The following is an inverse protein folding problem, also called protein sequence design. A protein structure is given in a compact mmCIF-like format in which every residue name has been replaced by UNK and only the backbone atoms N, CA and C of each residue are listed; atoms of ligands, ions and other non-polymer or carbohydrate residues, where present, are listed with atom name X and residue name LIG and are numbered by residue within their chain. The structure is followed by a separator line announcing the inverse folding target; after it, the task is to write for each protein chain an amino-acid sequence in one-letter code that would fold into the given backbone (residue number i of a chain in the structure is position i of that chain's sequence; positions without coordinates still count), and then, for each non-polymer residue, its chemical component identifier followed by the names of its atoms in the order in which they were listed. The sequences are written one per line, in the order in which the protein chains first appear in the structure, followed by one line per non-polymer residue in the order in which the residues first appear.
data_IF_534398679076
#
_entry.id   IF_534398679076
#
_cell.length_a   1.000
_cell.length_b   1.000
_cell.length_c   1.000
_cell.angle_alpha   90.00
_cell.angle_beta   90.00
_cell.angle_gamma   90.00
#
_symmetry.space_group_name_H-M   'P 1'
#
loop_
_entity.id
_entity.type
_entity.pdbx_description
1 polymer ?
#
# COMPACT_ATOMS: atom_id res chain seq x y z
N UNK A 1 7.40 -4.31 23.51
CA UNK A 1 7.06 -3.31 23.81
C UNK A 1 5.72 -3.30 23.66
N UNK A 2 5.26 -2.60 22.60
CA UNK A 2 3.98 -2.32 21.88
C UNK A 2 2.75 -3.60 22.78
N UNK A 3 3.10 -4.68 22.70
CA UNK A 3 2.44 -6.05 23.25
C UNK A 3 1.81 -5.84 24.80
N UNK A 4 2.77 -4.80 25.64
CA UNK A 4 2.43 -4.64 26.99
C UNK A 4 1.21 -3.36 27.20
N UNK A 5 0.49 -2.96 26.04
CA UNK A 5 -0.31 -2.13 26.31
C UNK A 5 -1.50 -2.77 25.78
N UNK A 6 -2.89 -2.34 26.20
CA UNK A 6 -4.19 -2.55 26.10
C UNK A 6 -4.38 -2.38 24.65
N UNK A 7 -5.18 -4.08 24.05
CA UNK A 7 -5.36 -4.24 22.65
C UNK A 7 -6.47 -3.07 21.97
N UNK A 8 -6.77 -2.11 23.01
CA UNK A 8 -7.43 -0.81 22.00
C UNK A 8 -6.85 0.18 22.53
N UNK A 9 -5.80 0.14 23.22
CA UNK A 9 -4.94 1.43 23.24
C UNK A 9 -4.81 2.08 21.98
N UNK A 10 -4.93 3.43 21.73
CA UNK A 10 -4.87 4.31 20.85
C UNK A 10 -4.13 5.79 20.97
N UNK A 11 -2.74 6.17 21.01
CA UNK A 11 -2.30 7.32 21.51
C UNK A 11 -2.90 8.44 20.54
N UNK A 12 -3.66 9.70 20.96
CA UNK A 12 -3.92 10.31 19.61
C UNK A 12 -3.23 11.19 19.34
N UNK A 13 -1.99 11.73 19.87
CA UNK A 13 -1.43 12.29 18.94
C UNK A 13 -0.30 12.00 18.20
N UNK A 14 0.03 10.97 18.28
CA UNK A 14 1.31 10.41 17.61
C UNK A 14 0.43 9.08 16.99
N UNK A 15 -0.82 8.88 17.13
CA UNK A 15 -1.46 7.91 16.97
C UNK A 15 -0.67 6.34 16.75
N UNK A 16 0.16 6.26 17.68
CA UNK A 16 0.61 4.90 17.74
C UNK A 16 -0.12 4.13 18.25
N UNK A 17 -0.39 2.70 18.64
CA UNK A 17 -1.52 1.74 19.03
C UNK A 17 -0.40 0.52 18.49
N UNK A 18 -1.36 -0.41 19.34
CA UNK A 18 -0.41 -2.28 18.83
C UNK A 18 -0.83 -2.45 17.05
N UNK A 19 -1.53 -1.83 17.19
CA UNK A 19 -2.25 -2.77 15.43
C UNK A 19 -1.66 -2.00 14.48
N UNK A 20 -0.76 -0.59 15.01
CA UNK A 20 -0.13 0.17 13.46
C UNK A 20 1.31 -0.61 13.35
N UNK A 21 2.10 -1.56 13.96
CA UNK A 21 2.89 -2.14 14.02
C UNK A 21 3.24 -2.73 13.24
N UNK A 22 2.42 -3.54 13.16
CA UNK A 22 2.09 -4.46 11.79
C UNK A 22 2.69 -3.62 10.00
N UNK A 23 1.93 -2.37 9.94
CA UNK A 23 2.40 -1.29 8.92
C UNK A 23 3.70 -0.85 9.06
N UNK A 24 4.03 -0.84 10.18
CA UNK A 24 5.82 -0.42 10.21
C UNK A 24 6.42 -1.37 10.24
N UNK A 25 5.88 -2.43 10.24
CA UNK A 25 7.54 -3.69 9.62
C UNK A 25 7.02 -4.03 8.27
N UNK A 26 6.04 -3.83 7.56
CA UNK A 26 5.97 -3.13 5.92
C UNK A 26 7.05 -2.43 5.64
N UNK A 27 7.03 -1.18 5.90
CA UNK A 27 7.80 -0.02 5.91
C UNK A 27 9.09 -0.57 5.97
N UNK A 28 9.47 -1.15 7.06
CA UNK A 28 10.84 -1.60 7.09
C UNK A 28 11.31 -2.74 5.96
N UNK A 29 10.62 -3.67 5.96
CA UNK A 29 10.56 -5.06 4.64
C UNK A 29 11.17 -4.42 3.84
N UNK A 30 9.94 -3.02 3.18
CA UNK A 30 9.96 -2.75 2.11
C UNK A 30 11.53 -2.06 1.47
N UNK A 31 11.40 -0.71 2.77
CA UNK A 31 12.82 -0.14 2.76
C UNK A 31 14.37 -0.75 2.63
N UNK A 32 14.34 -1.93 3.57
CA UNK A 32 15.50 -3.10 3.38
C UNK A 32 15.59 -3.45 2.20
N UNK A 33 14.71 -3.28 1.25
CA UNK A 33 13.96 -4.09 -0.03
C UNK A 33 14.26 -5.47 -0.17
N UNK A 34 13.73 -6.30 0.80
CA UNK A 34 13.59 -7.58 1.51
C UNK A 34 12.44 -7.73 0.89
N UNK A 35 11.85 -8.17 -0.43
CA UNK A 35 10.57 -8.40 -1.26
C UNK A 35 10.05 -9.52 -0.42
N UNK A 36 11.00 -10.88 -0.18
CA UNK A 36 9.54 -12.18 0.67
C UNK A 36 9.25 -11.79 1.29
N UNK A 37 10.44 -10.53 2.20
CA UNK A 37 10.04 -10.96 3.93
C UNK A 37 8.61 -9.57 4.02
N UNK A 38 8.32 -8.15 2.94
CA UNK A 38 7.51 -7.45 2.78
C UNK A 38 6.43 -8.12 2.78
N UNK A 39 6.65 -9.06 1.78
CA UNK A 39 4.86 -9.48 1.66
C UNK A 39 4.23 -10.10 2.85
N UNK A 40 5.30 -11.25 3.15
CA UNK A 40 5.02 -11.80 4.38
C UNK A 40 4.73 -10.77 5.83
N UNK A 41 5.08 -9.99 5.99
CA UNK A 41 4.83 -8.61 6.46
C UNK A 41 3.45 -8.03 6.31
N UNK A 42 3.22 -8.04 5.27
CA UNK A 42 2.12 -7.46 4.45
C UNK A 42 0.69 -8.61 4.65
N UNK A 43 0.61 -9.79 4.68
CA UNK A 43 0.33 -10.63 4.77
C UNK A 43 -0.36 -10.71 6.21
N UNK A 44 0.80 -10.40 7.06
CA UNK A 44 0.65 -10.47 8.83
C UNK A 44 -0.56 -9.27 8.82
N UNK A 45 -0.02 -8.47 8.65
CA UNK A 45 -0.76 -7.01 8.80
C UNK A 45 -1.99 -6.64 8.88
N UNK A 46 -2.74 -6.49 9.48
CA UNK A 46 -4.60 -5.96 9.26
C UNK A 46 -4.72 -4.30 9.24
N UNK A 47 -4.87 -4.24 8.00
CA UNK A 47 -4.99 -2.81 7.83
C UNK A 47 -6.54 -1.95 7.90
N UNK A 48 -7.26 -3.05 8.72
CA UNK A 48 -8.29 -2.66 9.35
C UNK A 48 -8.46 -2.06 10.56
N UNK A 49 -7.08 -2.40 11.36
CA UNK A 49 -6.77 -1.85 12.24
C UNK A 49 -5.84 -0.51 12.06
N UNK A 50 -6.37 0.14 11.10
CA UNK A 50 -6.03 1.73 10.67
C UNK A 50 -6.94 2.53 10.84
N UNK A 51 -7.49 3.11 11.48
CA UNK A 51 -8.90 3.46 11.63
C UNK A 51 -9.31 5.06 10.47
N UNK A 52 -7.76 5.59 10.51
CA UNK A 52 -7.63 7.19 9.52
C UNK A 52 -7.16 6.77 8.36
N UNK A 53 -8.76 7.06 7.31
CA UNK A 53 -8.74 6.97 6.00
C UNK A 53 -7.39 7.03 5.28
N UNK A 54 -6.63 8.37 5.02
CA UNK A 54 -5.51 8.44 4.51
C UNK A 54 -4.42 7.54 5.33
N UNK A 55 -3.83 7.04 6.49
CA UNK A 55 -3.17 6.28 6.87
C UNK A 55 -3.07 4.94 6.18
N UNK A 56 -4.47 4.65 6.30
CA UNK A 56 -4.63 3.16 5.92
C UNK A 56 -3.79 2.82 4.11
N UNK A 57 -4.94 3.92 3.64
CA UNK A 57 -4.26 4.32 2.06
C UNK A 57 -2.96 4.32 1.69
N UNK A 58 -1.98 5.13 2.64
CA UNK A 58 -0.57 5.09 2.62
C UNK A 58 0.25 3.80 3.24
N UNK A 59 -0.94 2.71 3.65
CA UNK A 59 -0.27 1.73 4.12
C UNK A 59 -0.37 0.70 3.02
N UNK A 60 -1.38 0.85 2.22
CA UNK A 60 -1.88 -0.10 0.79
C UNK A 60 -0.31 0.39 0.09
N UNK A 61 -0.34 1.76 -0.07
CA UNK A 61 0.97 2.13 -1.14
C UNK A 61 2.10 1.28 -0.52
N UNK A 62 2.49 1.11 1.00
CA UNK A 62 3.39 0.19 1.19
C UNK A 62 3.70 -1.62 0.68
N UNK A 63 2.40 -1.66 1.19
CA UNK A 63 1.80 -3.42 1.39
C UNK A 63 2.38 -3.47 -0.65
N UNK A 64 1.66 -2.31 -1.62
CA UNK A 64 2.01 -2.54 -3.32
C UNK A 64 3.54 -2.42 -3.39
N UNK A 65 4.25 -1.23 -2.57
CA UNK A 65 5.25 -1.83 -2.86
C UNK A 65 5.89 -2.98 -2.39
N UNK A 66 5.76 -3.69 -1.34
CA UNK A 66 6.44 -5.21 -0.99
C UNK A 66 6.08 -5.93 -2.10
N UNK A 67 4.64 -5.60 -2.74
CA UNK A 67 4.03 -7.03 -3.60
C UNK A 67 4.87 -6.73 -4.70
N UNK A 68 5.46 -5.50 -5.16
CA UNK A 68 5.75 -5.18 -6.42
C UNK A 68 7.76 -5.42 -6.60
N UNK A 69 8.54 -5.29 -5.08
CA UNK A 69 9.83 -5.89 -5.15
C UNK A 69 9.85 -7.37 -5.39
N UNK A 70 8.52 -8.20 -4.26
CA UNK A 70 8.99 -9.43 -4.87
C UNK A 70 8.09 -10.06 -6.05
N UNK A 71 8.14 -9.37 -6.96
CA UNK A 71 8.03 -9.62 -8.60
C UNK A 71 6.33 -10.44 -8.87
N UNK A 72 5.57 -9.13 -8.26
CA UNK A 72 3.99 -9.82 -7.78
C UNK A 72 3.19 -8.43 -8.10
N UNK A 73 3.16 -8.20 -9.75
CA UNK A 73 2.51 -7.04 -10.60
C UNK A 73 1.46 -6.83 -10.37
N UNK A 74 0.42 -7.93 -10.23
CA UNK A 74 -1.07 -7.96 -10.30
C UNK A 74 -1.51 -7.71 -8.81
N UNK A 75 -0.42 -8.25 -7.76
CA UNK A 75 -0.88 -8.09 -6.40
C UNK A 75 -0.83 -6.63 -5.88
N UNK A 76 0.16 -6.24 -6.68
CA UNK A 76 0.43 -4.70 -6.57
C UNK A 76 -0.44 -3.82 -6.76
N UNK A 77 -1.07 -4.24 -7.96
CA UNK A 77 -1.97 -3.05 -8.76
C UNK A 77 -2.86 -3.43 -8.31
N UNK A 78 -3.55 -4.44 -7.53
CA UNK A 78 -4.62 -4.58 -7.02
C UNK A 78 -4.75 -4.17 -5.62
N UNK A 79 -3.89 -3.79 -4.87
CA UNK A 79 -3.20 -3.14 -4.11
C UNK A 79 -3.56 -2.05 -3.85
N UNK A 80 -3.18 -1.36 -4.46
CA UNK A 80 -3.08 -0.04 -5.55
C UNK A 80 -4.61 0.86 -5.20
N UNK A 81 -5.36 -0.17 -6.06
CA UNK A 81 -7.04 -0.31 -5.88
C UNK A 81 -7.28 -0.20 -4.63
N UNK A 82 -7.23 -0.57 -3.82
CA UNK A 82 -7.73 -0.52 -2.56
C UNK A 82 -7.01 0.27 -1.96
N UNK A 83 -5.87 0.87 -2.76
CA UNK A 83 -5.17 2.51 -1.41
C UNK A 83 -6.36 3.68 -1.95
N UNK A 84 -6.26 3.42 -3.54
CA UNK A 84 -7.54 4.32 -3.92
C UNK A 84 -8.87 4.47 -3.48
N UNK A 85 -9.41 3.51 -3.42
CA UNK A 85 -10.91 3.43 -2.53
C UNK A 85 -10.71 3.73 -0.99
N UNK A 86 -9.41 3.46 -0.49
CA UNK A 86 -9.52 4.06 1.12
C UNK A 86 -8.98 5.52 0.77
N UNK A 87 -8.47 6.55 0.12
CA UNK A 87 -8.40 7.58 0.31
C UNK A 87 -8.04 7.92 -1.10
N UNK A 88 -8.82 8.90 -2.16
CA UNK A 88 -8.24 8.64 -3.63
C UNK A 88 -7.22 10.14 -3.59
N UNK A 89 -7.31 11.12 -2.74
CA UNK A 89 -5.96 12.14 -2.46
C UNK A 89 -4.58 11.21 -2.31
N UNK A 90 -4.30 10.87 -1.42
CA UNK A 90 -3.25 10.07 -0.34
C UNK A 90 -2.31 9.19 -2.03
N UNK A 91 -3.49 8.60 -2.73
CA UNK A 91 -2.65 8.04 -3.71
C UNK A 91 -2.08 8.69 -5.06
N UNK A 92 -2.89 9.73 -5.37
CA UNK A 92 -2.97 10.68 -6.55
C UNK A 92 -1.86 11.44 -6.36
N UNK A 93 -0.87 11.74 -4.94
CA UNK A 93 0.13 12.64 -4.51
C UNK A 93 0.75 11.20 -4.22
N UNK A 94 1.22 10.31 -4.29
CA UNK A 94 2.09 9.54 -3.77
C UNK A 94 3.03 9.01 -5.16
N UNK A 95 4.46 9.41 -5.30
CA UNK A 95 5.28 8.76 -6.00
C UNK A 95 5.75 7.71 -6.20
N UNK A 96 5.44 6.74 -5.49
CA UNK A 96 5.61 5.21 -5.54
C UNK A 96 4.28 4.52 -6.10
N UNK A 97 3.14 4.93 -5.52
CA UNK A 97 1.94 4.75 -6.39
C UNK A 97 1.97 4.94 -7.88
N UNK A 98 2.00 5.95 -8.01
CA UNK A 98 2.42 6.42 -9.62
C UNK A 98 3.41 5.97 -10.25
N UNK A 99 4.74 5.54 -10.00
CA UNK A 99 5.74 5.21 -10.63
C UNK A 99 4.94 3.47 -10.94
N UNK A 100 4.82 2.88 -9.81
CA UNK A 100 4.52 1.34 -10.47
C UNK A 100 3.02 1.41 -11.13
N UNK A 101 2.35 2.07 -10.76
CA UNK A 101 0.64 2.18 -12.15
C UNK A 101 1.35 2.25 -13.04
N UNK A 102 2.31 3.41 -13.53
CA UNK A 102 2.97 3.37 -14.72
C UNK A 102 3.60 2.45 -15.47
N UNK A 103 4.45 1.18 -14.44
CA UNK A 103 5.40 0.38 -15.05
C UNK A 103 3.64 -0.40 -15.63
N UNK A 104 3.12 -0.99 -14.81
CA UNK A 104 2.40 -1.93 -14.90
C UNK A 104 0.95 -1.69 -16.35
N UNK A 105 1.35 -0.06 -16.71
CA UNK A 105 0.65 0.23 -18.02
C UNK A 105 1.46 -0.26 -19.60
N UNK A 106 2.55 -1.03 -19.23
CA UNK A 106 3.51 -1.61 -20.04
C UNK A 106 3.09 -2.81 -19.94
N UNK A 107 2.81 -3.31 -19.37
CA UNK A 107 2.23 -5.06 -19.02
C UNK A 107 1.84 -5.44 -20.31
N UNK A 108 2.62 -6.45 -20.66
CA UNK A 108 2.46 -7.84 -21.68
C UNK A 108 1.07 -7.95 -21.62
N UNK A 109 0.40 -7.83 -20.75
CA UNK A 109 -1.04 -8.84 -20.44
C UNK A 109 -1.89 -7.66 -20.64
N UNK A 110 -2.94 -7.81 -21.76
CA UNK A 110 -3.43 -6.56 -22.04
C UNK A 110 -4.81 -6.38 -21.65
N UNK A 111 -5.38 -7.46 -20.30
CA UNK A 111 -6.13 -7.26 -19.57
C UNK A 111 -5.74 -6.11 -17.91
N UNK A 112 -4.30 -6.56 -17.56
CA UNK A 112 -3.53 -5.90 -16.44
C UNK A 112 -3.31 -4.69 -16.87
N UNK A 113 -2.69 -4.30 -18.39
CA UNK A 113 -2.11 -2.93 -18.82
C UNK A 113 -3.66 -2.08 -18.85
N UNK A 114 -4.73 -2.46 -19.39
CA UNK A 114 -6.00 -1.99 -18.98
C UNK A 114 -6.46 -1.51 -17.73
N UNK A 115 -6.63 -2.42 -16.78
CA UNK A 115 -6.26 -2.20 -15.19
C UNK A 115 -5.63 -1.00 -15.00
N UNK A 116 -4.14 -1.32 -15.12
CA UNK A 116 -3.47 0.01 -15.02
C UNK A 116 -3.31 1.45 -15.22
N UNK A 117 -4.10 1.70 -16.54
CA UNK A 117 -4.36 2.69 -17.45
C UNK A 117 -5.97 3.48 -16.97
N UNK A 118 -6.81 2.95 -16.51
CA UNK A 118 -7.57 3.11 -15.91
C UNK A 118 -7.35 3.71 -14.55
N UNK A 119 -6.47 3.04 -14.05
CA UNK A 119 -6.06 3.57 -12.06
C UNK A 119 -5.27 4.44 -12.92
N UNK A 120 -4.09 4.57 -13.34
CA UNK A 120 -3.62 5.66 -14.11
C UNK A 120 -4.31 6.81 -14.46
N UNK A 121 -5.33 6.66 -14.90
CA UNK A 121 -6.49 7.87 -15.15
C UNK A 121 -7.13 8.53 -13.64
N UNK A 122 -7.20 7.77 -13.35
CA UNK A 122 -7.82 8.21 -11.47
C UNK A 122 -7.62 8.74 -11.01
N UNK A 123 -5.62 8.50 -10.78
CA UNK A 123 -4.39 8.89 -10.07
C UNK A 123 -3.85 10.36 -10.63
N UNK A 124 -4.58 10.34 -12.02
CA UNK A 124 -4.26 11.36 -12.66
C UNK A 124 -2.93 11.55 -13.42
N UNK A 125 -2.43 10.63 -13.61
CA UNK A 125 -1.34 10.10 -14.03
C UNK A 125 -0.85 10.03 -16.11
N UNK A 126 -2.39 9.68 -16.19
CA UNK A 126 -2.21 9.49 -17.77
C UNK A 126 -3.56 10.18 -17.74
N UNK A 127 -3.89 10.95 -19.09
CA UNK A 127 -5.16 11.62 -19.47
C UNK A 127 -5.93 10.41 -20.34
N UNK A 128 -7.15 10.91 -19.71
CA UNK A 128 -8.50 9.90 -20.32
C UNK A 128 -8.64 9.90 -21.60
#
# INVERSE_FOLDING_TARGET
MAERLPADYYHPMTSFSRGIMGAHAVTVAVELHAGGESVRQAAKADAKTIPSRPRRARHRIEEARGYHLDGQPETALATLDKAYEAAPETIRYNGYARRITLEETESKSPVHRRRAAELAVRIGVLAA
#
